data_IF_049079069416
#
_entry.id   IF_049079069416
#
_cell.length_a   1.000
_cell.length_b   1.000
_cell.length_c   1.000
_cell.angle_alpha   90.00
_cell.angle_beta   90.00
_cell.angle_gamma   90.00
#
_symmetry.space_group_name_H-M   'P 1'
#
loop_
_entity.id
_entity.type
_entity.pdbx_description
1 polymer ?
#
# COMPACT_ATOMS: atom_id res chain seq x y z
N UNK A 1 1.62 -1.54 -24.13
CA UNK A 1 2.18 -3.03 -23.12
C UNK A 1 1.45 -3.20 -22.03
N UNK A 2 -0.13 -3.49 -22.51
CA UNK A 2 -0.74 -2.68 -21.62
C UNK A 2 -1.72 -4.24 -21.04
N UNK A 3 -0.98 -5.20 -20.39
CA UNK A 3 -1.74 -6.17 -19.26
C UNK A 3 -1.43 -6.86 -18.17
N UNK A 4 -0.13 -6.77 -17.74
CA UNK A 4 0.38 -6.74 -16.54
C UNK A 4 0.29 -5.77 -15.34
N UNK A 5 -0.58 -4.81 -15.34
CA UNK A 5 -1.40 -3.63 -14.99
C UNK A 5 -2.51 -3.85 -13.73
N UNK A 6 -3.28 -5.21 -14.34
CA UNK A 6 -4.42 -5.71 -13.15
C UNK A 6 -4.35 -6.55 -12.17
N UNK A 7 -2.92 -7.55 -12.36
CA UNK A 7 -3.18 -8.51 -11.10
C UNK A 7 -2.44 -8.40 -9.80
N UNK A 8 -1.40 -6.64 -9.65
CA UNK A 8 -1.09 -6.17 -8.67
C UNK A 8 -1.92 -6.22 -7.19
N UNK A 9 -2.96 -5.14 -8.02
CA UNK A 9 -4.32 -5.21 -6.85
C UNK A 9 -4.62 -6.62 -6.42
N UNK A 10 -4.21 -7.64 -7.19
CA UNK A 10 -4.94 -9.07 -6.64
C UNK A 10 -3.91 -9.71 -5.43
N UNK A 11 -3.14 -8.75 -5.31
CA UNK A 11 -1.73 -9.13 -4.33
C UNK A 11 -1.94 -8.70 -3.06
N UNK A 12 -2.58 -7.17 -2.81
CA UNK A 12 -2.81 -6.46 -2.03
C UNK A 12 -4.53 -6.89 -1.38
N UNK A 13 -4.64 -7.18 -0.21
CA UNK A 13 -5.66 -7.21 0.73
C UNK A 13 -6.32 -5.39 0.90
N UNK A 14 -7.16 -4.86 0.49
CA UNK A 14 -7.50 -3.62 1.41
C UNK A 14 -8.33 -3.96 2.89
N UNK A 15 -8.30 -3.37 4.00
CA UNK A 15 -8.69 -3.39 5.25
C UNK A 15 -10.42 -2.23 4.92
N UNK A 16 -10.95 -2.31 4.43
CA UNK A 16 -11.96 -0.99 4.49
C UNK A 16 -12.13 -0.32 5.30
N UNK A 17 -11.90 -0.83 6.09
CA UNK A 17 -12.59 0.04 7.75
C UNK A 17 -10.76 0.77 7.79
N UNK A 18 -9.85 0.24 7.96
CA UNK A 18 -8.76 0.46 8.54
C UNK A 18 -7.65 1.42 7.19
N UNK A 19 -7.35 2.38 7.05
CA UNK A 19 -6.49 2.58 6.18
C UNK A 19 -4.94 1.96 6.11
N UNK A 20 -5.37 1.03 5.49
CA UNK A 20 -4.04 -0.43 5.92
C UNK A 20 -4.83 -1.58 4.10
N UNK A 21 -3.49 -1.66 3.61
CA UNK A 21 -3.25 -2.70 2.61
C UNK A 21 -1.98 -3.94 2.85
N UNK A 22 -2.67 -5.00 3.08
CA UNK A 22 -2.07 -6.26 3.31
C UNK A 22 -1.42 -6.78 1.78
N UNK A 23 0.01 -6.57 1.30
CA UNK A 23 0.54 -7.84 0.61
C UNK A 23 0.35 -9.17 1.05
N UNK A 24 -0.08 -10.18 -0.54
CA UNK A 24 -0.28 -11.27 0.00
C UNK A 24 1.72 -11.62 0.49
N UNK A 25 2.61 -11.01 0.56
CA UNK A 25 3.95 -11.64 1.20
C UNK A 25 4.43 -10.85 2.30
N UNK A 26 3.00 -10.16 3.24
CA UNK A 26 3.69 -9.94 4.09
C UNK A 26 3.61 -8.54 4.80
N UNK A 27 4.00 -7.48 3.97
CA UNK A 27 4.39 -6.34 3.28
C UNK A 27 2.65 -5.64 3.60
N UNK A 28 2.61 -4.37 5.20
CA UNK A 28 1.42 -4.25 5.29
C UNK A 28 1.78 -2.57 4.82
N UNK A 29 1.01 -1.83 4.00
CA UNK A 29 1.04 -0.45 3.69
C UNK A 29 0.27 0.02 4.54
N UNK A 30 0.44 1.12 5.52
CA UNK A 30 -0.55 1.86 6.14
C UNK A 30 -0.40 3.25 6.20
N UNK A 31 -1.64 3.58 5.58
CA UNK A 31 -2.14 5.66 5.21
C UNK A 31 -2.65 5.81 6.54
N UNK A 32 -1.89 6.65 7.08
CA UNK A 32 -2.41 7.59 8.15
C UNK A 32 -1.91 8.97 7.86
N UNK A 33 -2.39 9.91 8.75
CA UNK A 33 -2.76 11.38 8.54
C UNK A 33 -1.38 11.86 8.88
N UNK A 34 -0.55 12.68 8.84
CA UNK A 34 0.67 12.79 9.11
C UNK A 34 0.64 13.78 10.54
N UNK A 35 1.48 13.33 11.61
CA UNK A 35 1.17 13.78 13.12
C UNK A 35 1.75 15.46 12.94
N UNK A 36 2.64 15.53 11.87
CA UNK A 36 3.06 17.20 11.78
C UNK A 36 1.99 18.30 10.45
N UNK A 37 1.70 17.35 9.80
CA UNK A 37 0.86 17.96 8.72
C UNK A 37 -0.52 17.25 8.51
N UNK A 38 -1.91 17.97 8.89
CA UNK A 38 -2.73 17.54 9.34
C UNK A 38 -3.70 17.36 7.78
N UNK A 39 -2.81 18.17 6.55
CA UNK A 39 -3.70 18.09 5.01
C UNK A 39 -2.72 17.47 4.66
N UNK A 40 -2.01 16.17 4.95
CA UNK A 40 -0.97 15.29 4.15
C UNK A 40 -1.49 13.95 5.21
N UNK A 41 -1.10 13.35 3.77
CA UNK A 41 -1.41 11.51 4.12
C UNK A 41 0.47 10.82 4.42
N UNK A 42 0.74 9.92 5.15
CA UNK A 42 1.96 9.63 5.43
C UNK A 42 1.74 8.16 5.00
N UNK A 43 2.08 7.67 4.02
CA UNK A 43 1.71 6.15 3.34
C UNK A 43 3.43 5.63 4.27
N UNK A 44 3.02 4.36 5.15
CA UNK A 44 4.22 4.07 6.10
C UNK A 44 4.19 2.45 5.33
N UNK A 45 5.25 1.90 4.67
CA UNK A 45 5.27 0.34 4.77
C UNK A 45 6.23 -0.67 5.49
N UNK A 46 5.32 -1.54 6.30
CA UNK A 46 5.43 -2.65 7.62
C UNK A 46 6.06 -3.44 6.96
N UNK A 47 7.17 -4.25 7.03
CA UNK A 47 7.70 -5.63 7.14
C UNK A 47 7.05 -6.73 7.91
N UNK A 48 5.93 -6.94 7.95
CA UNK A 48 5.41 -8.22 9.33
C UNK A 48 6.00 -9.67 9.00
N UNK A 49 6.44 -9.81 8.10
CA UNK A 49 6.58 -11.64 7.81
C UNK A 49 7.92 -11.56 7.71
N UNK A 50 8.73 -11.28 7.80
CA UNK A 50 10.76 -11.19 7.97
C UNK A 50 10.83 -11.65 6.16
N UNK A 51 10.04 -10.72 5.53
CA UNK A 51 10.18 -10.93 4.10
C UNK A 51 11.70 -10.12 3.61
N UNK A 52 12.97 -10.88 2.84
CA UNK A 52 13.70 -10.45 2.30
C UNK A 52 13.72 -9.14 1.38
N UNK A 53 13.75 -8.03 1.88
CA UNK A 53 13.55 -6.33 0.98
C UNK A 53 14.84 -5.99 0.38
N UNK A 54 15.95 -6.88 -0.09
CA UNK A 54 16.31 -6.99 -0.60
C UNK A 54 16.26 -7.40 -2.24
N UNK A 55 15.48 -8.17 -2.50
CA UNK A 55 14.21 -8.67 -3.36
C UNK A 55 13.48 -8.01 -3.97
N UNK A 56 13.01 -7.20 -3.75
CA UNK A 56 11.77 -5.85 -3.96
C UNK A 56 12.07 -4.94 -4.40
N UNK A 57 11.11 -4.37 -5.22
CA UNK A 57 11.22 -2.84 -5.81
C UNK A 57 10.62 -1.84 -4.83
N UNK A 58 11.00 -0.97 -4.08
CA UNK A 58 10.45 -0.94 -3.17
C UNK A 58 9.72 0.28 -3.69
N UNK A 59 10.49 1.01 -4.90
CA UNK A 59 10.18 2.22 -5.36
C UNK A 59 8.52 1.61 -6.10
N UNK A 60 9.00 0.37 -7.07
CA UNK A 60 7.37 -0.31 -7.26
C UNK A 60 6.52 -0.38 -6.86
N UNK A 61 6.89 -0.91 -5.15
CA UNK A 61 6.20 -1.46 -3.82
C UNK A 61 4.97 0.17 -3.46
N UNK A 62 5.63 1.18 -3.63
CA UNK A 62 5.42 2.56 -3.23
C UNK A 62 4.59 3.41 -4.53
N UNK A 63 4.47 2.84 -5.48
CA UNK A 63 3.46 3.04 -6.53
C UNK A 63 2.90 2.68 -6.51
N UNK A 64 2.53 0.90 -6.16
CA UNK A 64 1.21 0.59 -5.94
C UNK A 64 0.64 0.93 -4.81
N UNK A 65 0.78 1.12 -4.03
CA UNK A 65 -0.01 1.77 -2.38
C UNK A 65 -0.25 3.00 -3.01
N UNK A 66 0.51 4.08 -4.03
CA UNK A 66 -0.32 5.06 -3.73
C UNK A 66 -1.30 5.45 -4.89
N UNK A 67 -1.25 4.26 -6.11
CA UNK A 67 -2.52 3.84 -7.22
C UNK A 67 -3.77 3.44 -6.08
N UNK A 68 -3.41 2.41 -5.19
CA UNK A 68 -4.35 2.37 -4.50
C UNK A 68 -5.18 3.50 -3.64
N UNK A 69 -4.43 4.52 -2.93
CA UNK A 69 -4.37 5.31 -2.05
C UNK A 69 -5.18 6.58 -3.21
N UNK A 70 -5.11 6.73 -4.16
CA UNK A 70 -5.72 7.56 -5.65
C UNK A 70 -6.93 7.54 -5.64
N UNK A 71 -7.22 6.10 -5.77
CA UNK A 71 -8.19 5.24 -6.01
C UNK A 71 -9.37 5.14 -5.03
N UNK A 72 -9.06 5.62 -4.14
CA UNK A 72 -9.86 5.78 -2.83
C UNK A 72 -10.15 4.90 -1.90
N UNK A 73 -9.89 3.46 -2.18
CA UNK A 73 -9.63 2.28 -1.71
C UNK A 73 -9.74 2.46 -0.43
N UNK A 74 -8.97 3.40 0.17
CA UNK A 74 -8.88 3.52 1.24
C UNK A 74 -9.63 4.63 1.98
N UNK A 75 -10.31 5.24 1.45
CA UNK A 75 -11.11 6.14 1.89
C UNK A 75 -12.56 5.37 2.17
N UNK A 76 -12.99 4.50 3.02
CA UNK A 76 -14.25 4.38 3.34
C UNK A 76 -14.49 4.70 4.77
N UNK A 77 -14.94 5.58 5.50
CA UNK A 77 -15.55 6.28 5.93
C UNK A 77 -16.08 7.39 5.72
#
# INVERSE_FOLDING_TARGET
>A
MDRDNENWRSLWTLEMISRIAVHQSGITARVARSPDDPGKDRISLENTAHVDLSRWDLDELADEVMALWLEGNFERV
#
